data_IF_684630648757
#
_entry.id   IF_684630648757
#
_cell.length_a   1.000
_cell.length_b   1.000
_cell.length_c   1.000
_cell.angle_alpha   90.00
_cell.angle_beta   90.00
_cell.angle_gamma   90.00
#
_symmetry.space_group_name_H-M   'P 1'
#
loop_
_entity.id
_entity.type
_entity.pdbx_description
1 polymer ?
#
# COMPACT_ATOMS: atom_id res chain seq x y z
N UNK A 1 18.34 -5.77 -32.71
CA UNK A 1 17.16 -5.92 -31.73
C UNK A 1 17.72 -6.56 -30.39
N UNK A 2 17.72 -6.05 -29.37
CA UNK A 2 18.25 -6.49 -28.07
C UNK A 2 17.06 -7.20 -26.99
N UNK A 3 17.63 -8.25 -26.45
CA UNK A 3 17.30 -9.54 -25.49
C UNK A 3 16.05 -8.28 -24.19
N UNK A 4 15.59 -8.66 -23.77
CA UNK A 4 15.30 -8.55 -22.21
C UNK A 4 14.67 -9.48 -22.02
N UNK A 5 15.18 -9.69 -20.71
CA UNK A 5 15.16 -11.05 -19.79
C UNK A 5 14.35 -11.18 -18.64
N UNK A 6 13.13 -11.76 -18.83
CA UNK A 6 12.43 -11.05 -17.41
C UNK A 6 11.52 -12.39 -17.35
N UNK A 7 11.59 -12.65 -16.13
CA UNK A 7 10.37 -14.14 -15.33
C UNK A 7 10.77 -14.97 -16.07
N UNK A 8 12.33 -15.13 -15.91
CA UNK A 8 12.81 -16.46 -16.71
C UNK A 8 12.94 -16.71 -17.90
N UNK A 9 11.83 -15.77 -19.25
CA UNK A 9 11.66 -15.62 -20.30
C UNK A 9 12.40 -14.74 -21.32
N UNK A 10 12.77 -14.80 -22.56
CA UNK A 10 13.74 -13.86 -23.10
C UNK A 10 12.83 -13.52 -24.39
N UNK A 11 12.90 -11.85 -24.36
CA UNK A 11 11.67 -11.21 -25.17
C UNK A 11 12.51 -10.66 -26.30
N UNK A 12 12.27 -10.83 -27.40
CA UNK A 12 13.50 -9.46 -28.83
C UNK A 12 12.22 -8.22 -28.56
N UNK A 13 13.31 -7.40 -28.70
CA UNK A 13 12.63 -6.21 -28.57
C UNK A 13 12.84 -5.88 -30.62
N UNK A 14 12.39 -4.89 -31.06
CA UNK A 14 12.14 -4.19 -32.02
C UNK A 14 12.35 -2.85 -32.21
N UNK A 15 12.78 -2.41 -32.98
CA UNK A 15 13.81 -0.76 -33.49
C UNK A 15 12.89 -0.16 -32.95
N UNK A 16 13.22 0.83 -31.84
CA UNK A 16 12.60 2.34 -31.01
C UNK A 16 11.44 1.59 -30.07
N UNK A 17 11.37 0.01 -30.02
CA UNK A 17 10.31 -0.40 -29.00
C UNK A 17 11.06 0.07 -27.44
N UNK A 18 9.29 0.45 -26.86
CA UNK A 18 9.59 0.55 -25.43
C UNK A 18 9.88 -1.26 -24.41
N UNK A 19 10.25 -1.16 -23.46
CA UNK A 19 10.23 -2.16 -22.90
C UNK A 19 8.60 -2.69 -22.63
N UNK A 20 7.81 -1.72 -22.37
CA UNK A 20 6.70 -1.62 -21.69
C UNK A 20 5.85 -2.63 -22.98
N UNK A 21 6.37 -1.84 -24.57
CA UNK A 21 5.38 -2.24 -25.70
C UNK A 21 6.37 -3.87 -26.08
N UNK A 22 7.24 -4.52 -25.88
CA UNK A 22 7.76 -5.68 -26.11
C UNK A 22 7.12 -6.16 -25.62
N UNK A 23 7.30 -6.01 -24.12
CA UNK A 23 6.53 -7.06 -23.27
C UNK A 23 4.90 -7.71 -23.21
N UNK A 24 4.07 -5.66 -23.36
CA UNK A 24 2.87 -6.44 -24.25
C UNK A 24 2.51 -7.16 -25.44
N UNK A 25 3.33 -7.16 -26.30
CA UNK A 25 3.48 -7.73 -27.80
C UNK A 25 4.06 -8.95 -27.50
N UNK A 26 4.39 -9.30 -26.68
CA UNK A 26 4.76 -10.84 -26.31
C UNK A 26 3.19 -11.66 -25.33
N UNK A 27 2.35 -10.94 -25.50
CA UNK A 27 1.45 -11.22 -23.59
C UNK A 27 1.48 -11.23 -22.48
N UNK A 28 2.85 -10.54 -21.91
CA UNK A 28 3.48 -10.45 -20.65
C UNK A 28 2.74 -9.74 -19.59
N UNK A 29 1.66 -9.96 -18.69
CA UNK A 29 1.09 -9.53 -17.71
C UNK A 29 2.13 -8.66 -16.72
N UNK A 30 1.79 -7.29 -17.00
CA UNK A 30 2.44 -6.08 -16.43
C UNK A 30 1.73 -4.75 -16.19
N UNK A 31 2.50 -4.48 -15.11
CA UNK A 31 1.69 -3.36 -14.39
C UNK A 31 2.14 -2.15 -15.27
N UNK A 32 0.91 -1.30 -16.07
CA UNK A 32 0.83 -0.07 -16.66
C UNK A 32 -0.34 0.41 -17.04
N UNK A 33 -0.03 2.08 -16.86
CA UNK A 33 -1.29 2.96 -16.98
C UNK A 33 -1.49 3.94 -18.35
N UNK A 34 -0.23 4.98 -17.74
CA UNK A 34 -0.62 5.88 -18.71
C UNK A 34 0.36 6.41 -20.11
N UNK A 35 1.52 5.00 -20.05
CA UNK A 35 2.25 5.13 -21.29
C UNK A 35 3.26 6.09 -21.59
N UNK A 36 3.56 7.13 -20.62
CA UNK A 36 3.79 8.57 -21.15
C UNK A 36 4.72 9.05 -19.56
N UNK A 37 5.16 7.78 -19.15
CA UNK A 37 6.14 8.54 -18.23
C UNK A 37 5.64 8.98 -16.74
N UNK A 38 4.55 9.23 -17.03
CA UNK A 38 3.93 10.26 -15.68
C UNK A 38 3.70 9.06 -14.20
N UNK A 39 2.60 8.04 -14.50
CA UNK A 39 2.21 7.63 -13.48
C UNK A 39 2.57 6.70 -12.62
N UNK A 40 3.66 6.21 -13.26
CA UNK A 40 5.42 5.24 -12.26
C UNK A 40 4.44 4.40 -12.28
N UNK A 41 3.35 3.37 -12.27
CA UNK A 41 2.49 2.17 -12.76
C UNK A 41 3.47 0.60 -13.21
N UNK A 42 3.98 1.50 -13.94
CA UNK A 42 5.33 0.39 -15.47
C UNK A 42 6.27 0.56 -14.54
N UNK A 43 6.66 1.19 -12.94
CA UNK A 43 7.97 1.02 -12.55
C UNK A 43 8.36 -0.89 -12.78
N UNK A 44 9.47 -1.36 -13.26
CA UNK A 44 10.56 -2.23 -13.22
C UNK A 44 11.96 -1.94 -12.53
N UNK A 45 12.67 -2.90 -12.13
CA UNK A 45 14.22 -2.63 -11.30
C UNK A 45 15.23 -3.13 -12.39
N UNK A 46 15.94 -2.72 -12.72
CA UNK A 46 17.35 -3.30 -13.86
C UNK A 46 17.78 -4.45 -12.78
N UNK A 47 18.20 -5.19 -13.41
CA UNK A 47 19.00 -6.21 -13.07
C UNK A 47 20.53 -6.66 -13.81
N UNK A 48 20.49 -6.04 -14.93
CA UNK A 48 21.33 -6.16 -16.02
C UNK A 48 21.26 -4.91 -17.06
N UNK A 49 21.94 -4.35 -17.48
CA UNK A 49 22.24 -3.19 -17.94
C UNK A 49 21.84 -1.82 -17.05
N UNK A 50 21.76 -0.81 -18.15
CA UNK A 50 21.55 0.64 -16.78
C UNK A 50 20.63 1.41 -17.61
N UNK A 51 19.53 1.87 -16.34
CA UNK A 51 18.16 3.04 -17.04
C UNK A 51 19.12 4.25 -17.04
N UNK A 52 18.08 4.56 -18.26
CA UNK A 52 18.12 6.36 -19.33
C UNK A 52 17.58 7.26 -18.42
N UNK A 53 18.43 8.54 -18.03
CA UNK A 53 17.88 9.47 -17.29
C UNK A 53 16.20 9.92 -17.85
N UNK A 54 16.01 9.29 -18.96
CA UNK A 54 15.12 9.66 -19.28
C UNK A 54 13.36 8.56 -18.63
N UNK A 55 14.01 7.51 -18.78
CA UNK A 55 13.37 6.59 -17.70
C UNK A 55 13.19 6.76 -16.49
N UNK A 56 14.17 7.55 -15.66
CA UNK A 56 14.10 7.86 -14.54
C UNK A 56 13.63 9.19 -14.29
N UNK A 57 12.93 9.49 -15.24
CA UNK A 57 12.32 10.82 -14.55
C UNK A 57 10.71 10.83 -13.62
N UNK A 58 11.15 11.80 -13.03
CA UNK A 58 10.35 12.01 -11.89
C UNK A 58 10.37 10.87 -10.63
N UNK A 59 11.39 9.76 -10.72
CA UNK A 59 11.66 9.07 -9.63
C UNK A 59 12.50 9.62 -8.65
N UNK A 60 12.24 9.46 -7.50
CA UNK A 60 12.61 9.92 -6.36
C UNK A 60 14.36 9.34 -6.38
N UNK A 61 15.44 10.42 -5.89
CA UNK A 61 16.58 9.77 -6.07
C UNK A 61 17.08 8.10 -5.32
N UNK A 62 16.90 7.81 -4.54
CA UNK A 62 16.47 6.48 -3.86
C UNK A 62 16.50 5.37 -4.81
N UNK A 63 15.66 5.61 -5.62
CA UNK A 63 14.71 4.74 -6.71
C UNK A 63 15.83 4.69 -7.95
N UNK A 64 16.38 5.93 -7.82
CA UNK A 64 17.12 5.78 -9.57
C UNK A 64 18.61 5.24 -8.97
N UNK A 65 19.16 5.16 -7.44
CA UNK A 65 20.07 4.77 -7.30
C UNK A 65 19.97 3.14 -7.08
N UNK A 66 18.93 2.80 -7.02
CA UNK A 66 18.52 1.03 -7.75
C UNK A 66 18.22 0.60 -8.32
N UNK A 67 18.22 1.76 -9.31
CA UNK A 67 18.28 1.36 -11.01
C UNK A 67 16.52 0.66 -10.98
N UNK A 68 15.47 1.48 -9.69
CA UNK A 68 14.80 1.62 -10.84
C UNK A 68 14.08 2.40 -11.73
N UNK A 69 13.31 2.02 -12.87
CA UNK A 69 13.07 2.57 -14.20
C UNK A 69 11.58 2.37 -14.48
N UNK A 70 11.20 3.17 -15.47
CA UNK A 70 9.57 3.05 -15.87
C UNK A 70 9.81 2.68 -17.63
N UNK A 71 9.77 1.77 -17.99
CA UNK A 71 9.39 0.35 -18.81
C UNK A 71 8.91 0.96 -20.07
N UNK A 72 7.61 1.95 -19.87
CA UNK A 72 7.04 2.56 -21.31
C UNK A 72 8.08 3.84 -21.45
N UNK A 73 9.27 4.06 -20.40
CA UNK A 73 9.85 5.09 -21.11
C UNK A 73 11.54 4.87 -21.73
N UNK A 74 11.28 3.51 -21.38
CA UNK A 74 12.80 3.24 -21.97
C UNK A 74 13.15 2.31 -22.81
N UNK A 75 13.95 2.46 -24.07
CA UNK A 75 13.77 1.93 -25.03
C UNK A 75 15.43 1.29 -24.97
N UNK A 76 15.16 -0.28 -24.96
CA UNK A 76 16.92 -0.99 -25.25
C UNK A 76 17.48 -0.89 -25.87
N UNK A 77 19.00 -0.58 -25.63
CA UNK A 77 19.81 -0.52 -26.90
C UNK A 77 20.89 -1.36 -26.69
N UNK A 78 20.50 -2.43 -25.61
CA UNK A 78 21.56 -3.56 -25.56
C UNK A 78 20.61 -4.49 -24.81
N UNK A 79 21.37 -5.86 -24.83
CA UNK A 79 20.28 -7.00 -24.03
C UNK A 79 20.40 -6.35 -22.76
N UNK A 80 19.05 -6.65 -21.72
CA UNK A 80 19.00 -6.05 -20.28
C UNK A 80 17.94 -7.46 -19.35
N UNK A 81 18.61 -7.60 -18.07
CA UNK A 81 17.81 -8.10 -17.74
C UNK A 81 17.31 -7.69 -15.97
N UNK A 82 15.41 -7.46 -16.45
CA UNK A 82 14.58 -6.88 -15.29
C UNK A 82 14.08 -7.65 -14.42
N UNK A 83 13.48 -6.78 -13.59
CA UNK A 83 12.67 -7.48 -12.35
C UNK A 83 11.55 -6.25 -11.81
N UNK A 84 10.39 -7.03 -11.56
CA UNK A 84 9.24 -6.87 -10.73
C UNK A 84 9.89 -5.95 -9.39
N UNK A 85 9.64 -4.27 -9.05
CA UNK A 85 9.60 -4.20 -7.88
C UNK A 85 8.97 -4.92 -6.83
N UNK A 86 9.78 -5.60 -6.26
CA UNK A 86 9.45 -6.71 -5.07
C UNK A 86 9.89 -7.93 -5.06
N UNK A 87 9.91 -8.20 -6.58
CA UNK A 87 10.30 -9.88 -7.07
C UNK A 87 11.52 -10.70 -6.63
N UNK A 88 12.48 -9.70 -6.10
CA UNK A 88 13.56 -10.50 -5.60
C UNK A 88 14.16 -10.43 -4.19
N UNK A 89 12.83 -9.82 -3.22
CA UNK A 89 12.71 -9.83 -2.05
C UNK A 89 11.66 -11.15 -1.82
N UNK A 90 12.38 -12.05 -1.71
CA UNK A 90 11.87 -13.40 -1.32
C UNK A 90 10.37 -13.54 -0.25
N UNK A 91 9.39 -14.01 -0.22
CA UNK A 91 8.69 -13.57 1.29
C UNK A 91 9.00 -13.94 2.05
N UNK A 92 9.31 -13.29 3.22
CA UNK A 92 9.74 -13.66 5.01
C UNK A 92 8.76 -13.88 5.96
N UNK A 93 8.80 -14.44 6.23
CA UNK A 93 8.21 -15.81 7.31
C UNK A 93 8.17 -14.51 9.04
N UNK A 94 7.19 -14.34 9.20
CA UNK A 94 6.78 -13.08 10.49
C UNK A 94 5.77 -14.63 10.96
N UNK A 95 5.81 -14.24 12.72
CA UNK A 95 5.21 -14.61 14.00
C UNK A 95 4.04 -13.50 13.69
N UNK A 96 3.08 -14.37 14.34
CA UNK A 96 1.54 -13.30 14.27
C UNK A 96 1.71 -12.92 16.16
N UNK A 97 2.08 -11.85 16.42
CA UNK A 97 2.08 -11.07 17.83
C UNK A 97 0.39 -11.13 18.53
N UNK A 98 -0.23 -10.41 18.10
CA UNK A 98 -1.62 -10.32 18.62
C UNK A 98 -2.85 -10.22 17.32
N UNK A 99 -3.73 -10.31 18.08
CA UNK A 99 -5.21 -10.40 17.24
C UNK A 99 -6.19 -9.69 17.93
N UNK A 100 -6.99 -8.67 17.56
CA UNK A 100 -7.73 -8.06 18.45
C UNK A 100 -8.87 -7.83 17.65
N UNK A 101 -10.05 -8.01 18.14
CA UNK A 101 -11.71 -7.40 16.95
C UNK A 101 -11.39 -6.16 17.01
N UNK A 102 -11.76 -5.41 16.27
CA UNK A 102 -11.55 -3.89 16.53
C UNK A 102 -13.16 -3.60 16.21
N UNK A 103 -14.54 -4.86 15.59
CA UNK A 103 -15.88 -4.67 15.77
C UNK A 103 -16.15 -5.80 15.01
N UNK A 104 -17.08 -6.34 14.65
CA UNK A 104 -18.25 -7.32 14.74
C UNK A 104 -17.22 -7.80 13.39
N UNK A 105 -16.82 -7.08 12.19
CA UNK A 105 -16.32 -7.53 11.07
C UNK A 105 -14.79 -7.31 10.88
N UNK A 106 -13.88 -6.36 11.88
CA UNK A 106 -12.43 -6.29 11.55
C UNK A 106 -11.84 -6.73 12.40
N UNK A 107 -10.76 -7.98 11.97
CA UNK A 107 -9.98 -7.92 12.34
C UNK A 107 -8.40 -7.08 12.91
N UNK A 108 -7.86 -6.53 13.53
CA UNK A 108 -6.57 -6.16 13.61
C UNK A 108 -5.50 -7.55 14.02
N UNK A 109 -4.78 -7.36 12.70
CA UNK A 109 -3.36 -8.05 12.92
C UNK A 109 -2.29 -7.50 12.81
N UNK A 110 -1.38 -8.06 14.27
CA UNK A 110 -0.14 -7.66 14.53
C UNK A 110 0.67 -8.32 13.86
N UNK A 111 1.88 -8.42 13.95
CA UNK A 111 2.93 -9.27 13.00
C UNK A 111 4.41 -8.96 13.52
N UNK A 112 4.90 -9.84 13.58
CA UNK A 112 6.29 -9.14 13.96
C UNK A 112 6.91 -8.73 12.89
N UNK A 113 7.69 -7.50 13.11
CA UNK A 113 8.40 -6.58 11.87
C UNK A 113 10.08 -7.50 11.55
N UNK A 114 9.81 -8.47 10.62
CA UNK A 114 11.56 -8.99 9.98
C UNK A 114 12.39 -7.86 10.01
N UNK A 115 13.27 -8.47 10.35
CA UNK A 115 14.80 -7.75 10.55
C UNK A 115 15.23 -7.18 9.05
N UNK A 116 15.53 -5.69 9.07
CA UNK A 116 15.52 -5.00 7.57
C UNK A 116 14.04 -4.82 6.82
N UNK A 117 12.82 -5.18 7.48
CA UNK A 117 11.92 -5.10 6.97
C UNK A 117 11.41 -3.14 6.64
N UNK A 118 11.67 -2.49 5.80
CA UNK A 118 11.66 -1.18 5.64
C UNK A 118 10.59 -0.92 4.91
N UNK A 119 9.24 0.02 5.10
CA UNK A 119 8.30 0.30 4.36
C UNK A 119 7.66 1.68 4.69
N UNK A 120 6.53 2.71 3.95
CA UNK A 120 5.83 3.82 4.01
C UNK A 120 4.78 3.65 4.92
N UNK A 121 4.40 3.92 6.08
CA UNK A 121 2.79 3.86 6.27
C UNK A 121 1.88 4.11 5.56
N UNK A 122 0.78 3.43 5.51
CA UNK A 122 -0.19 3.28 3.62
C UNK A 122 0.43 2.60 2.66
N UNK A 123 1.24 2.16 2.50
CA UNK A 123 1.86 1.10 2.06
C UNK A 123 0.98 -0.32 2.22
N UNK A 124 1.11 -1.78 1.15
CA UNK A 124 0.47 -2.93 1.94
C UNK A 124 1.94 -3.94 1.14
N UNK A 125 1.39 -5.28 2.16
CA UNK A 125 2.12 -6.43 1.62
C UNK A 125 0.94 -7.38 1.53
N UNK A 126 1.82 -8.24 1.02
CA UNK A 126 0.91 -9.53 0.61
C UNK A 126 0.79 -10.35 1.79
N UNK A 127 -0.29 -10.93 2.27
CA UNK A 127 -0.41 -11.73 3.37
C UNK A 127 -0.86 -13.50 2.69
N UNK A 128 -0.27 -14.29 2.83
CA UNK A 128 -0.37 -15.98 2.39
C UNK A 128 -1.13 -16.48 3.56
N UNK A 129 -2.16 -17.44 3.22
CA UNK A 129 -3.05 -18.35 4.09
C UNK A 129 -2.19 -19.37 3.65
N UNK A 130 -2.14 -20.59 4.56
CA UNK A 130 -1.42 -22.08 4.65
C UNK A 130 -1.78 -22.79 3.17
N UNK A 131 -3.07 -22.26 2.44
CA UNK A 131 -2.92 -22.89 1.33
C UNK A 131 -2.07 -22.20 0.05
N UNK A 132 -1.25 -21.23 0.04
CA UNK A 132 -0.74 -20.79 -0.93
C UNK A 132 -1.54 -19.52 -1.15
N UNK A 133 -2.50 -19.16 -0.84
CA UNK A 133 -3.70 -17.97 -1.47
C UNK A 133 -3.09 -16.56 -0.99
N UNK A 134 -2.70 -15.50 -1.80
CA UNK A 134 -2.26 -14.44 -1.21
C UNK A 134 -3.25 -13.79 -1.45
N UNK A 135 -3.17 -12.20 -0.23
CA UNK A 135 -3.93 -10.81 -0.44
C UNK A 135 -3.18 -9.82 -0.04
N UNK A 136 -3.41 -8.73 -0.68
CA UNK A 136 -2.94 -7.50 -0.14
C UNK A 136 -3.66 -6.64 1.43
N UNK A 137 -3.13 -6.69 1.94
CA UNK A 137 -3.20 -5.92 2.92
C UNK A 137 -2.51 -4.23 3.32
N UNK A 138 -3.06 -3.29 3.74
CA UNK A 138 -2.34 -1.62 3.89
C UNK A 138 -1.68 -2.29 5.46
N UNK A 139 -0.35 -1.37 5.78
CA UNK A 139 0.56 -1.21 6.77
C UNK A 139 -0.63 -0.25 7.45
N UNK A 140 -1.03 0.04 8.78
CA UNK A 140 -1.35 1.04 9.88
C UNK A 140 -0.41 1.39 10.77
N UNK A 141 0.53 0.35 10.59
CA UNK A 141 1.68 1.19 11.99
C UNK A 141 2.64 1.71 11.16
N UNK A 142 3.32 2.46 11.95
CA UNK A 142 4.63 3.59 11.86
C UNK A 142 5.94 2.43 12.61
N UNK A 143 7.00 2.58 11.04
CA UNK A 143 7.85 1.80 11.33
C UNK A 143 9.22 2.52 12.41
N UNK A 144 8.98 3.80 12.90
CA UNK A 144 9.51 4.71 13.97
C UNK A 144 9.16 4.38 15.34
N UNK A 145 7.66 4.07 15.49
CA UNK A 145 6.82 4.17 16.60
C UNK A 145 6.68 3.18 16.82
N UNK A 146 6.04 1.82 16.26
CA UNK A 146 5.82 1.00 16.26
C UNK A 146 7.16 -0.56 15.66
N UNK A 147 7.14 -1.47 16.74
CA UNK A 147 8.16 -2.36 16.44
C UNK A 147 7.34 -3.56 15.74
N UNK A 148 6.22 -3.47 15.33
CA UNK A 148 5.09 -4.73 14.32
C UNK A 148 4.91 -4.03 13.18
N UNK A 149 4.08 -4.88 12.35
CA UNK A 149 3.82 -4.85 11.09
C UNK A 149 2.14 -4.35 11.28
N UNK A 150 1.01 -3.74 11.50
CA UNK A 150 -0.51 -4.06 11.68
C UNK A 150 -1.24 -3.72 10.74
N UNK A 151 -1.97 -4.48 10.38
CA UNK A 151 -3.17 -4.78 9.23
C UNK A 151 -4.44 -4.89 10.02
N UNK A 152 -5.30 -4.02 9.38
CA UNK A 152 -6.82 -4.05 9.63
C UNK A 152 -7.65 -5.43 7.93
N UNK A 153 -8.32 -6.51 8.78
CA UNK A 153 -8.48 -7.30 8.07
C UNK A 153 -9.96 -7.27 8.36
N UNK A 154 -11.06 -7.20 6.86
CA UNK A 154 -12.16 -7.39 6.98
C UNK A 154 -12.30 -8.68 6.45
N UNK A 155 -13.72 -9.73 7.23
CA UNK A 155 -14.15 -10.80 7.34
C UNK A 155 -14.81 -10.46 5.66
N UNK A 156 -14.79 -11.22 4.97
CA UNK A 156 -15.17 -11.71 3.24
C UNK A 156 -16.00 -12.62 3.41
N UNK A 157 -17.16 -12.77 3.45
CA UNK A 157 -18.11 -14.23 3.50
C UNK A 157 -17.30 -15.15 2.18
N UNK A 158 -17.04 -16.27 2.45
CA UNK A 158 -16.51 -17.12 1.15
C UNK A 158 -14.65 -16.29 1.17
N UNK A 159 -14.22 -15.21 1.39
CA UNK A 159 -13.35 -15.34 1.05
C UNK A 159 -12.02 -16.43 1.70
N UNK A 160 -11.37 -16.58 1.39
CA UNK A 160 -10.33 -17.74 1.70
C UNK A 160 -9.03 -16.80 2.66
N UNK A 161 -8.44 -16.10 2.37
CA UNK A 161 -7.54 -15.61 3.41
C UNK A 161 -8.25 -14.57 4.47
N UNK A 162 -9.09 -13.95 4.28
CA UNK A 162 -9.57 -12.77 5.61
C UNK A 162 -10.98 -14.13 6.38
N UNK A 163 -11.41 -15.32 6.10
CA UNK A 163 -11.79 -16.43 6.49
C UNK A 163 -11.17 -17.04 7.37
N UNK A 164 -9.95 -17.17 6.51
CA UNK A 164 -8.77 -18.02 8.08
C UNK A 164 -8.48 -17.22 9.02
N UNK A 165 -7.81 -15.60 8.41
CA UNK A 165 -7.48 -14.99 9.61
C UNK A 165 -8.67 -14.67 10.66
N UNK A 166 -9.89 -14.90 10.49
CA UNK A 166 -10.70 -14.91 11.71
C UNK A 166 -11.32 -15.81 12.52
N UNK A 167 -10.86 -16.91 12.03
CA UNK A 167 -11.17 -18.40 12.00
C UNK A 167 -10.03 -19.20 12.63
N UNK A 168 -8.89 -19.06 12.27
CA UNK A 168 -7.57 -19.97 11.99
C UNK A 168 -6.63 -19.67 12.71
N UNK A 169 -6.76 -18.35 12.14
CA UNK A 169 -4.98 -17.74 12.19
C UNK A 169 -5.27 -17.62 14.34
N UNK A 170 -3.52 -17.56 14.44
CA UNK A 170 -3.52 -17.56 15.81
C UNK A 170 -2.40 -16.88 16.23
N UNK A 171 -2.43 -16.11 17.90
CA UNK A 171 -0.63 -15.78 18.02
C UNK A 171 -0.06 -16.32 18.22
N UNK A 172 1.53 -16.60 18.17
CA UNK A 172 2.52 -17.27 17.88
C UNK A 172 2.69 -18.09 16.30
N UNK A 173 1.11 -18.25 15.61
CA UNK A 173 1.18 -19.15 14.09
C UNK A 173 2.30 -18.14 13.49
N UNK A 174 3.68 -19.22 12.82
CA UNK A 174 4.22 -18.30 11.50
C UNK A 174 3.54 -18.24 10.18
N UNK A 175 3.55 -16.90 9.66
CA UNK A 175 2.87 -16.54 8.12
C UNK A 175 4.03 -16.01 6.95
N UNK A 176 3.32 -16.15 6.01
CA UNK A 176 4.67 -15.21 5.04
C UNK A 176 3.73 -14.43 4.10
N UNK A 177 4.84 -13.20 4.45
CA UNK A 177 4.81 -11.85 3.84
C UNK A 177 5.19 -11.17 2.61
N UNK A 178 4.65 -11.13 1.82
CA UNK A 178 5.70 -10.00 0.67
C UNK A 178 6.37 -8.79 0.98
N UNK A 179 7.06 -7.80 0.79
CA UNK A 179 7.80 -7.04 1.15
C UNK A 179 6.47 -5.87 0.89
N UNK A 180 6.81 -4.61 1.71
CA UNK A 180 5.67 -3.80 1.62
C UNK A 180 5.94 -2.46 0.17
N UNK A 181 4.84 -2.74 -0.33
CA UNK A 181 4.62 -2.16 -1.93
C UNK A 181 3.46 -1.07 -2.15
N UNK A 182 3.59 -0.37 -3.24
CA UNK A 182 2.57 0.69 -3.34
C UNK A 182 2.60 1.96 -3.17
N UNK A 183 2.12 3.29 -3.71
CA UNK A 183 2.59 4.24 -3.99
C UNK A 183 1.41 5.51 -2.53
N UNK A 184 0.65 4.72 -2.19
CA UNK A 184 -0.27 5.60 -1.18
C UNK A 184 0.12 5.90 0.09
N UNK A 185 1.15 7.19 0.42
CA UNK A 185 2.16 6.96 2.12
C UNK A 185 2.24 8.70 2.18
N UNK A 186 2.41 8.95 3.01
CA UNK A 186 2.99 10.32 2.94
C UNK A 186 4.11 10.94 2.52
N UNK A 187 4.10 12.04 1.92
CA UNK A 187 5.16 12.29 1.17
C UNK A 187 6.02 13.60 1.87
N UNK A 188 6.65 13.71 2.87
CA UNK A 188 7.47 15.09 3.15
C UNK A 188 7.26 15.87 2.29
N UNK A 189 7.90 17.52 2.78
CA UNK A 189 8.10 18.37 1.67
C UNK A 189 7.09 19.32 1.24
N UNK A 190 5.94 19.35 1.56
CA UNK A 190 4.75 20.09 1.64
C UNK A 190 3.83 20.10 2.66
N UNK A 191 4.47 20.35 3.97
CA UNK A 191 3.95 20.71 5.06
C UNK A 191 2.81 21.78 5.24
N UNK A 192 2.54 22.40 4.74
CA UNK A 192 1.57 23.14 4.40
C UNK A 192 0.49 22.92 3.72
N UNK A 193 0.61 21.86 2.88
CA UNK A 193 -0.36 21.35 2.23
C UNK A 193 -1.69 20.64 2.80
N UNK A 194 -2.77 21.24 2.52
CA UNK A 194 -3.86 20.43 3.28
C UNK A 194 -4.29 18.84 2.74
N UNK A 195 -4.65 18.07 3.88
CA UNK A 195 -4.72 16.57 3.12
C UNK A 195 -5.62 16.74 3.41
N UNK A 196 -6.97 15.90 2.41
CA UNK A 196 -8.19 14.97 2.54
C UNK A 196 -8.25 14.02 2.41
N UNK A 197 -7.95 12.98 3.68
CA UNK A 197 -8.17 11.20 3.79
C UNK A 197 -9.31 10.70 3.82
N UNK A 198 -9.66 9.87 2.68
CA UNK A 198 -11.40 9.31 2.58
C UNK A 198 -11.68 7.85 2.39
N UNK A 199 -12.02 6.83 3.94
CA UNK A 199 -11.65 5.92 3.87
C UNK A 199 -13.19 5.10 4.09
N UNK A 200 -13.53 4.11 3.68
CA UNK A 200 -14.57 3.35 4.10
C UNK A 200 -14.35 1.65 4.34
N UNK A 201 -14.98 1.72 6.08
CA UNK A 201 -14.60 -0.22 6.15
C UNK A 201 -12.50 -0.13 6.43
N UNK A 202 -11.78 -1.09 6.21
CA UNK A 202 -10.91 -1.32 6.17
C UNK A 202 -10.14 -0.11 5.37
N UNK A 203 -10.42 0.30 3.92
CA UNK A 203 -9.47 1.57 3.41
C UNK A 203 -9.52 2.56 4.87
N UNK A 204 -9.71 2.84 6.11
CA UNK A 204 -9.05 3.55 6.99
C UNK A 204 -7.98 3.01 7.44
N UNK A 205 -7.62 1.83 7.22
CA UNK A 205 -5.63 1.30 7.92
C UNK A 205 -4.77 1.98 7.22
N UNK A 206 -4.69 2.02 5.63
CA UNK A 206 -3.77 2.77 4.88
C UNK A 206 -3.71 4.42 5.68
N UNK A 207 -4.88 4.84 5.77
CA UNK A 207 -4.76 6.43 6.46
C UNK A 207 -5.00 6.68 7.20
N UNK A 208 -4.96 6.40 8.37
CA UNK A 208 -4.23 5.80 9.95
C UNK A 208 -2.80 5.74 10.18
N UNK A 209 -2.06 5.13 9.33
CA UNK A 209 -0.69 4.96 9.04
C UNK A 209 -0.35 6.72 8.87
N UNK A 210 -0.60 6.81 7.62
CA UNK A 210 -0.57 7.81 6.85
C UNK A 210 -0.49 9.40 7.52
N UNK A 211 -2.03 9.57 8.37
CA UNK A 211 -2.52 10.69 9.62
C UNK A 211 -1.61 10.37 10.15
N UNK A 212 -0.98 9.44 10.75
CA UNK A 212 0.07 9.67 12.04
C UNK A 212 1.50 9.53 11.73
N UNK A 213 1.79 9.11 10.21
CA UNK A 213 2.97 10.03 10.21
C UNK A 213 3.28 10.96 9.32
N UNK A 214 2.20 11.53 9.12
CA UNK A 214 2.28 13.17 8.40
C UNK A 214 2.63 13.91 9.68
N UNK A 215 1.68 13.62 11.16
CA UNK A 215 1.83 14.70 11.94
C UNK A 215 3.30 14.12 12.79
N UNK A 216 3.53 13.17 12.59
CA UNK A 216 5.43 13.39 13.41
C UNK A 216 6.12 13.72 12.83
N UNK A 217 5.60 13.66 11.25
CA UNK A 217 6.61 14.86 10.51
C UNK A 217 6.33 16.16 10.30
N UNK A 218 5.87 16.59 11.74
CA UNK A 218 5.38 18.16 11.89
C UNK A 218 4.89 18.40 10.49
N UNK A 219 3.99 18.02 10.26
CA UNK A 219 2.60 18.32 9.13
C UNK A 219 2.02 19.51 9.42
N UNK A 220 1.81 20.69 8.68
CA UNK A 220 1.49 22.26 9.34
C UNK A 220 -0.55 22.33 8.89
N UNK A 221 -0.29 21.94 7.10
CA UNK A 221 -1.60 21.85 6.59
C UNK A 221 -2.34 21.11 7.19
N UNK A 222 -4.19 21.08 7.08
CA UNK A 222 -4.71 20.64 7.68
C UNK A 222 -5.29 19.08 7.22
N UNK A 223 -5.78 18.39 8.00
CA UNK A 223 -5.89 17.24 7.91
C UNK A 223 -7.16 16.85 7.70
N UNK A 224 -8.18 16.27 6.79
CA UNK A 224 -9.52 15.81 7.06
C UNK A 224 -9.64 14.45 7.24
N UNK A 225 -10.13 14.01 7.89
CA UNK A 225 -10.14 12.29 7.68
C UNK A 225 -11.99 11.47 8.06
N UNK A 226 -12.35 11.16 6.72
CA UNK A 226 -13.61 10.94 6.86
C UNK A 226 -13.40 9.50 6.44
N UNK A 227 -13.98 8.80 7.98
CA UNK A 227 -14.31 7.38 8.04
C UNK A 227 -16.18 6.86 7.76
N UNK A 228 -15.66 6.92 7.06
CA UNK A 228 -17.09 6.00 6.52
C UNK A 228 -17.45 4.69 6.53
N UNK A 229 -18.60 4.24 6.75
CA UNK A 229 -19.54 3.11 7.29
C UNK A 229 -20.90 2.64 6.47
N UNK A 230 -21.43 1.79 6.75
CA UNK A 230 -22.75 2.38 5.74
C UNK A 230 -23.69 2.07 7.29
N UNK A 231 -23.43 1.52 8.37
CA UNK A 231 -23.63 1.80 9.98
C UNK A 231 -22.85 2.19 10.62
N UNK A 232 -23.26 2.58 12.26
CA UNK A 232 -22.12 2.99 13.56
C UNK A 232 -21.27 1.57 14.03
N UNK A 233 -21.56 0.29 14.11
CA UNK A 233 -20.79 -0.58 14.39
C UNK A 233 -19.79 -0.54 13.33
N UNK A 234 -19.90 -0.66 11.84
CA UNK A 234 -18.52 -0.78 10.92
C UNK A 234 -17.25 0.25 11.10
N UNK A 235 -17.86 0.79 11.96
CA UNK A 235 -16.75 1.94 12.43
C UNK A 235 -15.86 1.52 13.64
N UNK A 236 -14.96 1.87 13.58
CA UNK A 236 -14.00 1.12 14.46
C UNK A 236 -12.72 2.62 14.65
N UNK A 237 -11.59 2.11 15.61
CA UNK A 237 -10.44 3.37 16.25
C UNK A 237 -11.30 4.49 16.50
N UNK A 238 -12.58 4.76 17.25
CA UNK A 238 -13.00 5.91 17.27
C UNK A 238 -12.53 7.31 18.37
N UNK A 239 -12.51 6.25 18.82
CA UNK A 239 -11.38 6.62 20.77
C UNK A 239 -10.38 7.17 19.87
N UNK A 240 -9.54 6.47 19.42
CA UNK A 240 -8.05 6.92 18.96
C UNK A 240 -8.21 7.96 17.70
N UNK A 241 -9.08 8.08 16.92
CA UNK A 241 -9.02 9.11 15.81
C UNK A 241 -9.36 10.51 16.98
N UNK A 242 -10.37 10.48 17.46
CA UNK A 242 -10.84 11.40 18.52
C UNK A 242 -9.57 12.28 19.06
N UNK A 243 -9.22 11.15 19.98
CA UNK A 243 -7.70 11.74 20.46
C UNK A 243 -6.85 12.43 19.90
N UNK A 244 -6.45 12.05 18.58
CA UNK A 244 -5.68 12.77 17.92
C UNK A 244 -6.64 13.94 16.99
N UNK A 245 -7.49 13.91 17.23
CA UNK A 245 -8.42 14.92 16.39
C UNK A 245 -8.46 15.90 17.63
N UNK A 246 -8.67 15.92 19.30
CA UNK A 246 -8.52 16.57 20.27
C UNK A 246 -6.85 17.38 20.83
N UNK A 247 -5.96 16.58 19.65
CA UNK A 247 -4.82 17.02 20.56
C UNK A 247 -3.71 17.33 19.03
N UNK A 248 -4.53 17.97 18.29
CA UNK A 248 -4.18 18.14 17.16
C UNK A 248 -4.53 19.45 16.80
N UNK A 249 -4.51 20.69 16.38
CA UNK A 249 -5.65 21.86 16.12
C UNK A 249 -5.96 21.89 14.50
N UNK A 250 -4.88 20.75 13.85
CA UNK A 250 -4.65 21.17 12.37
C UNK A 250 -5.19 19.44 12.17
N UNK A 251 -6.14 18.58 12.65
CA UNK A 251 -6.92 16.99 12.33
C UNK A 251 -8.29 16.94 12.94
N UNK A 252 -8.95 17.01 12.08
CA UNK A 252 -10.83 16.93 11.92
C UNK A 252 -10.86 15.36 11.74
N UNK A 253 -11.37 14.75 12.31
CA UNK A 253 -12.09 13.77 12.29
C UNK A 253 -13.63 13.44 11.87
N UNK A 254 -13.61 13.30 11.14
CA UNK A 254 -15.63 13.24 10.67
C UNK A 254 -15.70 11.64 10.31
N UNK A 255 -16.17 10.93 11.55
CA UNK A 255 -17.20 9.64 11.25
C UNK A 255 -18.44 9.99 10.20
N UNK A 256 -18.66 9.64 9.33
CA UNK A 256 -19.80 8.84 8.28
C UNK A 256 -20.43 8.28 8.51
N UNK A 257 -21.70 8.00 8.68
CA UNK A 257 -22.40 6.44 8.64
C UNK A 257 -23.74 6.43 7.38
N UNK A 258 -23.82 6.25 6.31
CA UNK A 258 -24.85 5.89 5.48
C UNK A 258 -25.99 5.59 5.26
N UNK A 259 -26.60 4.64 6.25
CA UNK A 259 -27.12 4.05 6.64
C UNK A 259 -27.89 4.18 8.40
N UNK A 260 -29.36 4.79 8.22
CA UNK A 260 -29.95 4.77 9.67
C UNK A 260 -29.85 6.29 10.27
N UNK A 261 -30.20 6.59 11.48
CA UNK A 261 -29.96 7.66 12.45
C UNK A 261 -28.77 7.72 12.66
N UNK A 262 -27.57 8.06 12.93
CA UNK A 262 -26.39 8.89 13.45
C UNK A 262 -26.54 8.57 14.40
N UNK A 263 -25.73 8.79 15.36
CA UNK A 263 -25.33 9.07 16.84
C UNK A 263 -25.03 10.31 17.03
N UNK A 264 -25.38 10.52 18.18
CA UNK A 264 -24.48 11.84 18.23
C UNK A 264 -22.96 12.04 17.94
N UNK A 265 -22.46 12.68 17.49
CA UNK A 265 -21.18 12.93 16.86
C UNK A 265 -20.77 12.47 15.60
N UNK A 266 -22.01 12.00 14.48
CA UNK A 266 -21.57 11.24 13.72
C UNK A 266 -22.14 11.97 12.99
N UNK A 267 -21.65 11.88 11.25
CA UNK A 267 -22.52 12.79 10.21
C UNK A 267 -23.22 11.81 9.39
N UNK A 268 -24.39 12.31 8.98
CA UNK A 268 -25.28 11.12 8.15
C UNK A 268 -24.63 11.62 6.93
N UNK A 269 -24.84 10.40 5.58
CA UNK A 269 -24.55 10.57 4.72
C UNK A 269 -23.33 9.60 3.98
N UNK A 270 -23.15 9.76 2.98
CA UNK A 270 -21.90 9.12 2.55
C UNK A 270 -20.54 9.98 2.85
N UNK A 271 -19.09 9.37 2.73
CA UNK A 271 -17.80 10.23 3.38
C UNK A 271 -17.71 11.27 2.35
N UNK A 272 -17.96 10.62 0.65
CA UNK A 272 -17.64 11.67 -0.48
C UNK A 272 -18.69 12.59 -0.58
N UNK A 273 -19.38 12.34 0.14
CA UNK A 273 -20.56 13.45 0.16
C UNK A 273 -20.46 14.91 0.99
N UNK A 274 -19.87 14.40 1.94
CA UNK A 274 -19.25 15.30 3.18
C UNK A 274 -17.93 16.07 3.42
N UNK A 275 -17.18 15.17 2.51
CA UNK A 275 -15.54 15.80 1.87
C UNK A 275 -15.85 16.99 1.32
#
# INVERSE_FOLDING_TARGET
MPIIAFDGQEYLAEDNESVLDCLIRHDVSVNYSCRAGVCQSCMMMMKEGTPSEASQKGLKDALKAQNYFLMCSYVAEEDIAITRPGKDFQSVETDVLALDRLNADVLRVRLARPDNYSYFPGQFLNLQNPDGVERSYSLASLPDDDDFLELHIRHIPGGKVSGWAHTALKVADRVSISPATGDCFYTPGQSGQNLLLIGTGTGLAPLYGILRDALRQDHQGEIHLYHGSSAAEGLYLIDELKALDAAHTNVHYHPCVSQGTPPAGMTAGRADQKA
#
